data_IF_330702377369
#
_entry.id   IF_330702377369
#
_cell.length_a   1.000
_cell.length_b   1.000
_cell.length_c   1.000
_cell.angle_alpha   90.00
_cell.angle_beta   90.00
_cell.angle_gamma   90.00
#
_symmetry.space_group_name_H-M   'P 1'
#
loop_
_entity.id
_entity.type
_entity.pdbx_description
1 polymer ?
#
# COMPACT_ATOMS: atom_id res chain seq x y z
N UNK A 1 -0.02 -9.87 -0.59
CA UNK A 1 0.75 -10.83 -0.97
C UNK A 1 2.06 -10.46 -2.01
N UNK A 2 2.96 -10.10 -1.18
CA UNK A 2 4.14 -9.27 -1.95
C UNK A 2 4.71 -10.13 -3.08
N UNK A 3 5.21 -9.45 -4.12
CA UNK A 3 6.49 -10.66 -4.82
C UNK A 3 7.75 -9.83 -4.38
N UNK A 4 8.54 -10.64 -3.87
CA UNK A 4 10.04 -9.79 -3.14
C UNK A 4 11.50 -10.55 -4.30
N UNK A 5 11.02 -10.50 -5.50
CA UNK A 5 12.28 -10.76 -6.29
C UNK A 5 12.74 -9.58 -6.61
N UNK A 6 11.94 -8.61 -6.36
CA UNK A 6 12.39 -7.38 -6.83
C UNK A 6 11.55 -5.88 -5.68
N UNK A 7 12.69 -4.93 -5.88
CA UNK A 7 12.60 -4.14 -4.82
C UNK A 7 10.99 -3.15 -5.41
N UNK A 8 11.23 -1.93 -5.95
CA UNK A 8 10.12 -0.81 -5.94
C UNK A 8 9.44 -0.46 -5.14
N UNK A 9 9.91 -0.16 -3.85
CA UNK A 9 9.46 -0.26 -2.11
C UNK A 9 8.43 0.55 -2.51
N UNK A 10 7.77 0.49 -1.84
CA UNK A 10 6.11 1.63 -1.66
C UNK A 10 6.89 2.82 -0.89
N UNK A 11 7.16 3.93 -1.15
CA UNK A 11 6.77 4.88 0.33
C UNK A 11 6.09 5.94 0.41
N UNK A 12 5.91 6.30 1.64
CA UNK A 12 5.46 7.80 1.78
C UNK A 12 6.15 8.87 1.65
N UNK A 13 5.17 9.76 1.03
CA UNK A 13 5.27 11.41 0.65
C UNK A 13 5.16 12.39 1.33
N UNK A 14 3.82 12.24 2.26
CA UNK A 14 2.58 12.67 2.69
C UNK A 14 3.31 14.25 3.38
N UNK A 15 4.23 13.87 3.95
CA UNK A 15 5.43 14.43 5.19
C UNK A 15 6.11 15.95 4.37
N UNK A 16 6.60 15.22 2.68
CA UNK A 16 7.23 15.94 2.20
C UNK A 16 6.53 17.28 1.54
N UNK A 17 4.92 16.89 0.69
CA UNK A 17 4.61 17.28 -0.57
C UNK A 17 3.45 17.82 0.31
N UNK A 18 3.30 17.52 1.55
CA UNK A 18 2.09 18.29 2.45
C UNK A 18 2.98 20.27 2.41
N UNK A 19 4.16 20.14 2.25
CA UNK A 19 4.60 21.58 1.98
C UNK A 19 4.94 22.05 1.06
N UNK A 20 4.30 21.68 -0.01
CA UNK A 20 4.47 21.73 -1.81
C UNK A 20 3.08 22.57 -1.81
N UNK A 21 3.24 23.48 -3.60
CA UNK A 21 1.92 24.68 -3.50
C UNK A 21 1.50 23.72 -4.83
N UNK A 22 1.06 22.39 -4.43
CA UNK A 22 0.70 21.29 -5.30
C UNK A 22 -0.81 21.03 -4.66
N UNK A 23 -1.60 21.50 -5.58
CA UNK A 23 -3.24 21.66 -4.38
C UNK A 23 -3.78 19.75 -4.50
N UNK A 24 -3.77 19.15 -6.05
CA UNK A 24 -4.03 17.93 -5.42
C UNK A 24 -3.20 17.41 -4.51
N UNK A 25 -2.10 17.29 -4.07
CA UNK A 25 -1.69 16.34 -2.73
C UNK A 25 -2.32 16.88 -1.65
N UNK A 26 -2.00 18.37 -1.57
CA UNK A 26 -2.30 19.20 -0.26
C UNK A 26 -3.76 19.03 -0.13
N UNK A 27 -4.56 18.65 -0.62
CA UNK A 27 -6.11 18.16 -0.67
C UNK A 27 -6.20 16.69 -0.09
N UNK A 28 -5.65 16.18 -1.10
CA UNK A 28 -5.64 14.60 -0.54
C UNK A 28 -5.20 14.48 0.88
N UNK A 29 -4.37 15.19 1.17
CA UNK A 29 -4.02 15.25 2.66
C UNK A 29 -4.77 15.64 3.67
N UNK A 30 -5.24 17.03 3.61
CA UNK A 30 -5.54 17.41 4.36
C UNK A 30 -7.31 16.46 4.72
N UNK A 31 -8.11 15.94 3.62
CA UNK A 31 -8.90 14.92 3.43
C UNK A 31 -9.06 13.54 4.50
N UNK A 32 -7.71 13.14 5.13
CA UNK A 32 -6.73 12.32 6.13
C UNK A 32 -6.31 11.00 4.69
N UNK A 33 -5.91 11.42 3.41
CA UNK A 33 -5.62 10.32 2.27
C UNK A 33 -4.26 10.46 2.69
N UNK A 34 -3.40 9.69 1.66
CA UNK A 34 -2.05 9.57 1.75
C UNK A 34 -1.37 9.88 -0.11
N UNK A 35 -0.31 10.22 0.12
CA UNK A 35 0.68 10.04 -0.94
C UNK A 35 1.58 9.19 -1.14
N UNK A 36 2.07 8.57 -1.93
CA UNK A 36 2.89 6.93 -1.68
C UNK A 36 3.47 7.18 -3.25
N UNK A 37 4.32 6.35 -3.66
CA UNK A 37 4.85 6.02 -4.69
C UNK A 37 6.07 5.20 -4.59
N UNK A 38 6.65 4.91 -5.88
CA UNK A 38 6.95 3.85 -6.42
C UNK A 38 8.61 4.87 -7.28
N UNK A 39 9.35 4.35 -7.26
CA UNK A 39 10.78 4.69 -8.49
C UNK A 39 11.49 3.59 -9.21
N UNK A 40 10.30 3.95 -10.89
CA UNK A 40 11.22 2.90 -12.16
C UNK A 40 12.01 3.24 -12.08
N UNK A 41 13.45 2.65 -12.45
CA UNK A 41 14.80 2.93 -12.43
C UNK A 41 14.44 2.70 -14.11
N UNK A 42 15.03 3.48 -14.53
CA UNK A 42 15.85 3.99 -16.00
C UNK A 42 14.75 4.45 -16.77
N UNK A 43 13.61 4.68 -16.37
CA UNK A 43 12.19 5.05 -16.98
C UNK A 43 12.15 6.82 -17.37
N UNK A 44 13.05 7.52 -16.73
CA UNK A 44 13.01 9.18 -17.00
C UNK A 44 12.28 9.52 -18.69
N UNK A 45 12.99 8.61 -19.99
CA UNK A 45 12.95 8.66 -21.30
C UNK A 45 11.15 8.04 -21.58
N UNK A 46 10.51 7.25 -20.75
CA UNK A 46 9.48 7.33 -21.15
C UNK A 46 8.59 7.95 -22.01
N UNK A 47 7.86 7.55 -23.11
CA UNK A 47 7.19 8.23 -23.82
C UNK A 47 5.87 8.72 -23.31
N UNK A 48 5.05 9.76 -24.15
CA UNK A 48 3.91 10.49 -23.73
C UNK A 48 2.66 8.85 -23.53
N UNK A 49 2.73 8.45 -24.66
CA UNK A 49 1.83 6.91 -24.54
C UNK A 49 2.02 6.12 -23.19
N UNK A 50 3.44 5.81 -23.05
CA UNK A 50 3.97 4.58 -22.23
C UNK A 50 3.31 5.33 -20.99
N UNK A 51 3.44 6.52 -20.29
CA UNK A 51 3.23 7.61 -19.31
C UNK A 51 1.66 7.85 -19.48
N UNK A 52 0.59 7.65 -20.22
CA UNK A 52 -0.73 7.53 -20.38
C UNK A 52 -1.18 6.02 -19.81
N UNK A 53 -0.78 5.41 -20.51
CA UNK A 53 -1.25 3.55 -20.16
C UNK A 53 -0.72 3.17 -18.81
N UNK A 54 0.44 3.91 -18.02
CA UNK A 54 0.07 4.14 -16.73
C UNK A 54 -0.75 4.61 -15.55
N UNK A 55 -0.89 5.80 -16.50
CA UNK A 55 -1.78 6.71 -15.85
C UNK A 55 -3.32 6.09 -16.11
N UNK A 56 -3.62 5.08 -17.57
CA UNK A 56 -4.86 4.43 -17.42
C UNK A 56 -5.16 2.99 -16.89
N UNK A 57 -3.95 2.18 -16.16
CA UNK A 57 -3.87 1.67 -15.25
C UNK A 57 -4.27 1.69 -13.55
N UNK A 58 -3.73 3.25 -13.23
CA UNK A 58 -3.97 3.81 -11.97
C UNK A 58 -5.39 4.29 -11.94
N UNK A 59 -6.33 4.39 -12.80
CA UNK A 59 -7.81 4.95 -13.29
C UNK A 59 -8.77 4.00 -13.17
N UNK A 60 -8.24 2.69 -14.26
CA UNK A 60 -8.67 1.44 -13.45
C UNK A 60 -9.07 0.64 -12.26
N UNK A 61 -8.23 1.16 -11.33
CA UNK A 61 -8.19 1.07 -10.42
C UNK A 61 -8.88 1.82 -9.17
N UNK A 62 -9.67 2.98 -9.65
CA UNK A 62 -10.43 3.69 -8.95
C UNK A 62 -9.46 5.08 -8.87
N UNK A 63 -8.45 5.21 -8.82
CA UNK A 63 -6.98 6.36 -8.67
C UNK A 63 -8.04 7.68 -9.84
N UNK A 64 -7.90 8.80 -9.28
CA UNK A 64 -8.05 9.68 -10.11
C UNK A 64 -7.24 10.44 -11.25
N UNK A 65 -5.78 9.68 -10.57
CA UNK A 65 -4.99 10.01 -11.84
C UNK A 65 -3.16 9.47 -11.52
N UNK A 66 -2.10 9.13 -12.40
CA UNK A 66 -1.12 9.53 -11.46
C UNK A 66 -0.45 10.36 -11.96
N UNK A 67 0.56 11.04 -11.12
CA UNK A 67 1.52 11.83 -11.22
C UNK A 67 2.79 11.17 -11.69
N UNK A 68 3.69 11.21 -12.15
CA UNK A 68 4.51 11.03 -13.32
C UNK A 68 5.85 11.95 -12.69
N UNK A 69 7.14 11.77 -12.35
CA UNK A 69 8.14 12.61 -12.58
C UNK A 69 9.59 11.88 -12.74
N UNK A 70 9.69 12.10 -14.59
CA UNK A 70 11.82 11.90 -14.69
C UNK A 70 12.18 12.76 -14.07
N UNK A 71 13.52 12.03 -13.31
CA UNK A 71 14.54 12.89 -12.94
C UNK A 71 15.39 13.13 -13.93
N UNK A 72 15.45 14.25 -15.01
CA UNK A 72 16.66 14.42 -15.97
C UNK A 72 17.00 13.20 -16.73
N UNK A 73 18.13 13.19 -17.51
CA UNK A 73 19.06 11.94 -18.21
C UNK A 73 19.43 11.34 -16.88
N UNK A 74 19.87 9.93 -17.83
CA UNK A 74 21.34 8.85 -16.94
C UNK A 74 22.51 9.73 -16.94
N UNK A 75 23.35 9.77 -15.87
CA UNK A 75 24.67 9.87 -15.63
C UNK A 75 24.47 12.07 -14.69
N UNK A 76 25.36 11.51 -13.72
CA UNK A 76 25.54 12.94 -12.69
C UNK A 76 24.93 12.74 -11.40
N UNK A 77 25.08 13.38 -10.56
CA UNK A 77 24.42 13.66 -9.07
C UNK A 77 22.87 14.07 -9.24
N UNK A 78 22.49 13.43 -8.21
CA UNK A 78 21.01 14.31 -7.77
C UNK A 78 21.18 15.64 -7.49
N UNK A 79 22.60 15.52 -6.75
CA UNK A 79 23.09 17.43 -6.40
C UNK A 79 22.84 18.20 -7.14
N UNK A 80 22.96 17.96 -8.74
CA UNK A 80 23.15 18.92 -9.77
C UNK A 80 21.65 18.83 -10.74
N UNK A 81 20.27 17.91 -9.63
CA UNK A 81 19.52 17.99 -10.64
C UNK A 81 19.03 19.80 -10.34
N UNK A 82 18.41 20.35 -11.67
CA UNK A 82 17.91 21.27 -11.57
C UNK A 82 16.67 21.45 -11.68
N UNK A 83 15.16 22.08 -12.01
CA UNK A 83 14.06 22.50 -12.04
C UNK A 83 13.61 21.57 -13.54
N UNK A 84 14.53 22.64 -14.45
CA UNK A 84 14.61 22.15 -15.86
C UNK A 84 14.49 20.84 -16.24
N UNK A 85 15.64 19.86 -15.74
CA UNK A 85 15.57 18.61 -15.81
C UNK A 85 14.48 17.89 -15.79
N UNK A 86 13.82 18.24 -14.54
CA UNK A 86 12.35 17.38 -13.96
C UNK A 86 11.21 17.86 -15.03
N UNK A 87 10.81 16.66 -15.40
CA UNK A 87 9.41 16.54 -16.28
C UNK A 87 8.15 15.79 -15.75
N UNK A 88 7.71 16.49 -15.04
CA UNK A 88 6.22 16.69 -14.48
C UNK A 88 5.31 17.37 -14.30
N UNK A 89 3.84 17.28 -13.97
CA UNK A 89 3.13 18.49 -14.27
C UNK A 89 3.47 19.37 -12.40
N UNK A 90 3.56 18.16 -11.59
CA UNK A 90 3.83 18.50 -9.95
C UNK A 90 5.51 19.70 -10.55
N UNK A 91 6.29 19.56 -11.51
CA UNK A 91 7.41 20.51 -11.01
C UNK A 91 7.75 21.48 -10.45
N UNK A 92 6.60 22.39 -10.97
CA UNK A 92 6.53 24.00 -11.17
C UNK A 92 6.15 24.27 -9.87
N UNK A 93 5.23 23.23 -8.57
CA UNK A 93 4.74 23.55 -7.29
C UNK A 93 5.44 22.78 -6.31
N UNK A 94 6.76 22.39 -6.46
CA UNK A 94 7.67 21.66 -5.87
C UNK A 94 9.28 22.59 -6.02
N UNK A 95 9.57 22.44 -4.77
CA UNK A 95 11.01 22.97 -4.99
C UNK A 95 11.62 21.74 -5.26
N UNK A 96 13.31 22.00 -5.82
CA UNK A 96 14.48 21.22 -6.32
C UNK A 96 14.89 20.41 -5.10
N UNK A 97 14.72 20.96 -3.59
CA UNK A 97 15.42 20.31 -3.08
C UNK A 97 14.03 19.35 -2.16
N UNK A 98 12.91 19.22 -2.12
CA UNK A 98 11.24 18.58 -2.19
C UNK A 98 11.51 17.45 -2.91
N UNK A 99 12.36 18.15 -4.63
CA UNK A 99 12.06 16.75 -5.39
C UNK A 99 13.51 15.48 -5.00
N UNK A 100 14.56 16.55 -4.25
CA UNK A 100 15.72 15.99 -4.63
C UNK A 100 15.29 14.95 -2.91
N UNK A 101 14.47 15.30 -1.98
CA UNK A 101 13.98 14.56 -0.77
C UNK A 101 13.41 13.68 -1.40
N UNK A 102 12.55 13.64 -1.89
CA UNK A 102 11.48 12.46 -2.76
C UNK A 102 12.52 11.15 -2.98
N UNK A 103 13.32 11.99 -4.31
CA UNK A 103 14.14 10.92 -4.96
C UNK A 103 15.08 10.34 -3.65
N UNK A 104 15.91 10.59 -2.92
CA UNK A 104 16.78 9.74 -1.99
C UNK A 104 15.26 9.40 -1.19
N UNK A 105 14.15 9.78 -0.78
CA UNK A 105 13.49 8.27 -0.59
C UNK A 105 12.98 7.18 -0.79
N UNK A 106 13.11 7.47 -2.16
CA UNK A 106 12.91 6.19 -3.01
C UNK A 106 14.51 5.67 -3.40
N UNK A 107 15.39 6.38 -3.04
CA UNK A 107 17.13 5.60 -3.48
C UNK A 107 17.13 5.81 -5.16
N UNK A 108 16.29 6.94 -5.42
CA UNK A 108 16.13 7.21 -7.03
C UNK A 108 17.27 7.67 -7.45
N UNK A 109 18.47 7.36 -8.91
CA UNK A 109 19.20 8.29 -9.48
C UNK A 109 18.56 9.27 -10.56
N UNK A 110 19.58 9.54 -11.08
CA UNK A 110 19.06 10.80 -12.92
C UNK A 110 18.70 9.57 -13.34
N UNK A 111 18.03 9.80 -14.20
CA UNK A 111 17.55 8.76 -14.90
C UNK A 111 16.25 7.57 -14.75
N UNK A 112 15.79 7.92 -13.68
CA UNK A 112 14.56 7.37 -12.85
C UNK A 112 13.45 8.07 -13.24
N UNK A 113 12.16 7.40 -12.89
CA UNK A 113 10.66 7.88 -12.77
C UNK A 113 10.18 7.16 -11.97
N UNK A 114 9.60 9.03 -11.14
CA UNK A 114 8.91 8.48 -10.11
C UNK A 114 7.16 8.11 -10.46
N UNK A 115 6.43 7.02 -9.82
CA UNK A 115 5.71 7.20 -9.82
C UNK A 115 4.31 7.39 -8.66
N UNK A 116 3.98 8.46 -8.74
CA UNK A 116 3.09 8.87 -7.73
C UNK A 116 1.51 9.16 -7.10
N UNK A 117 0.84 8.11 -6.45
CA UNK A 117 -0.22 8.32 -6.50
C UNK A 117 -0.82 9.45 -5.03
N UNK A 118 -2.10 9.57 -5.27
CA UNK A 118 -2.80 10.17 -4.08
C UNK A 118 -4.17 10.17 -4.35
N UNK A 119 -4.20 9.55 -2.63
CA UNK A 119 -6.19 9.31 -2.73
C UNK A 119 -6.07 8.39 -0.90
N UNK A 120 -7.11 7.52 -0.64
CA UNK A 120 -7.01 7.35 0.75
C UNK A 120 -6.29 6.08 0.83
N UNK A 121 -5.87 5.57 1.88
CA UNK A 121 -5.15 5.10 2.08
C UNK A 121 -4.89 3.57 1.76
N UNK A 122 -6.38 2.38 1.59
CA UNK A 122 -6.22 1.58 0.91
C UNK A 122 -5.91 1.86 -0.45
N UNK A 123 -6.92 2.56 -1.41
CA UNK A 123 -6.73 2.82 -2.78
C UNK A 123 -5.34 3.15 -3.18
N UNK A 124 -4.53 3.55 -2.32
CA UNK A 124 -3.08 3.97 -3.12
C UNK A 124 -2.21 2.82 -2.53
N UNK A 125 -2.36 1.98 -1.83
CA UNK A 125 -1.71 0.91 -1.55
C UNK A 125 -2.40 -0.48 -2.71
N UNK A 126 -3.43 -0.40 -3.14
CA UNK A 126 -3.63 -0.61 -3.99
C UNK A 126 -3.13 -0.60 -5.72
N UNK A 127 -3.22 0.62 -5.91
CA UNK A 127 -2.80 1.20 -7.00
C UNK A 127 -1.81 1.00 -7.10
N UNK A 128 -0.96 1.65 -6.18
CA UNK A 128 0.93 1.01 -6.43
C UNK A 128 1.47 -0.17 -6.23
N UNK A 129 1.15 -0.76 -5.48
CA UNK A 129 0.85 -2.51 -5.53
C UNK A 129 1.05 -2.82 -7.56
N UNK A 130 0.00 -2.62 -7.90
CA UNK A 130 -0.81 -3.08 -9.29
C UNK A 130 0.50 -2.25 -10.23
N UNK A 131 0.74 -0.76 -9.97
CA UNK A 131 1.83 -0.48 -10.63
C UNK A 131 3.17 -0.63 -10.40
N UNK A 132 3.76 -1.23 -9.34
CA UNK A 132 5.09 -2.08 -8.93
C UNK A 132 4.88 -3.69 -9.73
N UNK A 133 3.92 -4.27 -9.76
CA UNK A 133 4.03 -5.41 -10.51
C UNK A 133 3.94 -5.30 -11.67
N UNK A 134 3.74 -4.30 -12.72
CA UNK A 134 3.53 -4.00 -14.07
C UNK A 134 4.78 -3.33 -14.16
N UNK A 135 5.83 -2.77 -13.54
CA UNK A 135 7.06 -1.97 -13.57
C UNK A 135 7.43 -3.10 -13.38
N UNK A 136 7.91 -4.40 -12.30
CA UNK A 136 8.56 -5.62 -12.63
C UNK A 136 8.37 -6.27 -13.60
N UNK A 137 7.17 -6.53 -14.31
CA UNK A 137 7.09 -7.00 -15.32
C UNK A 137 7.49 -6.01 -16.65
N UNK A 138 7.77 -5.46 -17.10
CA UNK A 138 7.67 -4.03 -18.26
C UNK A 138 9.67 -4.41 -17.89
N UNK A 139 10.48 -4.12 -17.17
CA UNK A 139 11.50 -4.19 -16.82
C UNK A 139 12.15 -5.36 -16.35
N UNK A 140 11.73 -6.34 -16.29
CA UNK A 140 12.48 -7.99 -15.99
C UNK A 140 13.02 -8.01 -14.87
N UNK A 141 12.35 -7.51 -13.52
CA UNK A 141 13.13 -7.39 -12.48
C UNK A 141 13.34 -8.84 -11.79
N UNK A 142 11.96 -9.34 -12.06
CA UNK A 142 12.12 -10.79 -11.24
C UNK A 142 12.36 -11.95 -12.10
N UNK A 143 13.56 -12.36 -11.37
CA UNK A 143 14.52 -12.97 -11.98
C UNK A 143 13.75 -14.95 -12.11
N UNK A 144 13.14 -15.65 -13.27
CA UNK A 144 12.68 -16.63 -13.15
C UNK A 144 12.95 -17.46 -12.58
N UNK A 145 14.09 -18.21 -12.29
CA UNK A 145 14.35 -18.93 -11.39
C UNK A 145 14.77 -18.60 -9.87
N UNK A 146 14.23 -17.77 -9.31
CA UNK A 146 13.81 -17.14 -8.33
C UNK A 146 13.15 -17.65 -7.34
N UNK A 147 12.77 -18.66 -6.52
CA UNK A 147 11.51 -18.65 -5.58
C UNK A 147 11.74 -17.57 -3.94
N UNK A 148 11.25 -16.89 -4.08
CA UNK A 148 11.28 -15.75 -2.90
C UNK A 148 9.98 -16.10 -2.21
N UNK A 149 10.11 -16.56 -0.61
CA UNK A 149 8.73 -17.20 0.01
C UNK A 149 9.00 -15.99 1.27
N UNK A 150 7.38 -15.85 1.99
CA UNK A 150 7.66 -14.96 2.81
C UNK A 150 5.95 -15.22 3.98
N UNK A 151 5.89 -15.42 4.91
CA UNK A 151 5.23 -15.48 5.72
C UNK A 151 4.87 -13.86 6.13
N UNK A 152 3.13 -13.47 6.10
CA UNK A 152 2.52 -12.11 6.22
C UNK A 152 2.48 -12.65 7.49
N UNK A 153 2.50 -12.09 8.74
CA UNK A 153 1.91 -12.38 9.90
C UNK A 153 0.87 -10.87 10.66
N UNK A 154 1.02 -10.82 11.86
CA UNK A 154 -0.01 -9.91 12.24
C UNK A 154 -1.01 -8.72 11.68
N UNK A 155 -1.91 -9.65 11.15
CA UNK A 155 -2.98 -9.48 10.20
C UNK A 155 -4.18 -8.66 11.06
N UNK A 156 -5.13 -7.47 11.50
CA UNK A 156 -5.61 -7.16 12.08
C UNK A 156 -6.81 -8.14 12.33
N UNK A 157 -7.17 -8.25 13.09
CA UNK A 157 -8.44 -9.60 13.97
C UNK A 157 -9.40 -9.29 13.26
N UNK A 158 -10.19 -7.77 12.65
CA UNK A 158 -11.05 -7.59 12.48
C UNK A 158 -10.68 -5.98 11.33
N UNK A 159 -11.67 -5.74 10.56
CA UNK A 159 -11.93 -5.07 9.45
C UNK A 159 -13.40 -3.99 10.13
N UNK A 160 -12.67 -2.44 10.01
CA UNK A 160 -14.10 -1.90 9.97
C UNK A 160 -15.24 -1.72 8.15
N UNK A 161 -16.02 -2.29 8.17
CA UNK A 161 -16.81 -2.01 7.19
C UNK A 161 -17.33 -0.41 7.45
N UNK A 162 -16.94 0.30 6.14
CA UNK A 162 -17.69 2.00 6.33
C UNK A 162 -19.09 1.53 5.55
N UNK A 163 -19.79 0.73 5.00
CA UNK A 163 -20.70 0.57 4.24
C UNK A 163 -21.64 0.42 5.45
N UNK A 164 -21.59 -1.19 5.97
CA UNK A 164 -22.40 -1.32 6.99
C UNK A 164 -22.27 -1.06 8.33
N UNK A 165 -21.40 -0.70 8.66
CA UNK A 165 -20.65 0.02 10.32
C UNK A 165 -20.98 -1.06 10.84
N UNK A 166 -20.44 -1.91 10.59
CA UNK A 166 -20.10 -3.16 11.33
C UNK A 166 -18.77 -3.70 11.19
N UNK A 167 -18.53 -4.60 12.10
CA UNK A 167 -17.11 -5.42 12.56
C UNK A 167 -17.02 -6.25 11.41
N UNK A 168 -16.31 -6.63 10.93
CA UNK A 168 -15.94 -7.94 9.66
C UNK A 168 -14.37 -8.62 9.99
N UNK A 169 -15.07 -9.92 10.39
CA UNK A 169 -13.75 -10.96 10.45
C UNK A 169 -12.66 -10.49 9.12
N UNK A 170 -11.02 -10.43 8.96
CA UNK A 170 -10.26 -10.12 8.25
C UNK A 170 -9.81 -11.35 8.00
N UNK A 171 -9.91 -12.62 8.65
CA UNK A 171 -10.09 -13.73 7.78
C UNK A 171 -11.32 -15.09 7.86
N UNK A 172 -11.48 -15.52 9.29
CA UNK A 172 -12.52 -15.98 10.07
C UNK A 172 -13.14 -15.58 11.12
N UNK A 173 -14.39 -15.98 11.56
CA UNK A 173 -14.59 -15.55 12.99
C UNK A 173 -13.87 -16.40 14.15
N UNK A 174 -13.46 -17.37 13.73
CA UNK A 174 -12.79 -18.66 14.91
C UNK A 174 -11.44 -18.12 15.03
N UNK A 175 -10.98 -16.66 14.54
CA UNK A 175 -9.24 -16.84 14.54
C UNK A 175 -9.34 -16.16 15.98
N UNK A 176 -8.12 -16.57 16.34
CA UNK A 176 -7.61 -16.38 17.44
C UNK A 176 -6.59 -14.85 17.47
N UNK A 177 -7.30 -13.66 18.53
CA UNK A 177 -6.40 -12.91 18.76
C UNK A 177 -4.45 -13.22 19.45
N UNK A 178 -3.87 -12.30 19.04
CA UNK A 178 -2.67 -12.19 19.95
C UNK A 178 -2.86 -11.74 21.69
N UNK A 179 -2.41 -12.34 22.15
CA UNK A 179 -3.04 -12.63 23.63
C UNK A 179 -2.77 -11.25 24.19
N UNK A 180 -1.29 -10.75 23.98
CA UNK A 180 -1.06 -9.22 24.39
C UNK A 180 -2.05 -8.34 23.84
N UNK A 181 -3.09 -8.36 22.91
CA UNK A 181 -4.07 -7.38 22.11
C UNK A 181 -5.27 -7.59 22.92
N UNK A 182 -5.97 -9.10 23.39
CA UNK A 182 -6.69 -9.51 24.07
C UNK A 182 -7.62 -8.24 24.62
N UNK A 183 -6.83 -7.43 25.90
CA UNK A 183 -7.71 -6.18 26.41
C UNK A 183 -8.54 -5.48 25.35
N UNK A 184 -8.19 -5.30 24.30
CA UNK A 184 -8.15 -4.23 23.38
C UNK A 184 -9.53 -4.48 22.65
N UNK A 185 -10.15 -5.56 22.58
CA UNK A 185 -11.37 -6.03 22.48
C UNK A 185 -12.51 -5.11 22.48
N UNK A 186 -12.47 -4.78 23.62
CA UNK A 186 -13.26 -3.54 24.32
C UNK A 186 -13.36 -2.15 24.03
N UNK A 187 -11.79 -1.81 23.71
CA UNK A 187 -11.93 -0.68 23.56
C UNK A 187 -11.09 0.39 22.90
N UNK A 188 -10.37 -0.43 21.98
CA UNK A 188 -9.46 -0.63 20.58
C UNK A 188 -9.84 -1.81 19.48
N UNK A 189 -10.67 -2.23 19.06
CA UNK A 189 -10.56 -3.22 18.30
C UNK A 189 -10.00 -3.40 17.19
N UNK A 190 -9.61 -2.41 16.19
CA UNK A 190 -9.14 -1.68 15.19
C UNK A 190 -7.50 -2.20 15.31
N UNK A 191 -7.20 -2.41 16.71
CA UNK A 191 -5.52 -2.43 16.99
C UNK A 191 -5.22 -3.92 17.06
N UNK A 192 -6.88 -5.03 17.33
CA UNK A 192 -6.50 -6.10 17.62
C UNK A 192 -5.62 -7.19 17.04
N UNK A 193 -4.36 -7.73 16.67
CA UNK A 193 -3.89 -8.48 16.03
C UNK A 193 -4.58 -9.52 15.92
N UNK A 194 -3.83 -10.31 14.57
CA UNK A 194 -4.41 -11.85 14.77
C UNK A 194 -3.54 -12.90 14.84
N UNK A 195 -3.62 -14.04 15.49
CA UNK A 195 -2.62 -15.11 15.42
C UNK A 195 -3.11 -15.90 13.92
N UNK A 196 -3.01 -15.12 12.76
CA UNK A 196 -3.32 -15.44 11.59
C UNK A 196 -1.94 -15.06 11.03
N UNK A 197 -1.89 -16.16 10.01
CA UNK A 197 -1.17 -16.11 8.72
C UNK A 197 -1.12 -16.63 7.51
N UNK A 198 -0.58 -15.64 6.62
CA UNK A 198 -0.11 -16.32 5.41
C UNK A 198 1.07 -16.77 4.60
N UNK A 199 1.37 -17.93 3.66
CA UNK A 199 2.53 -18.02 3.29
C UNK A 199 2.25 -17.50 1.54
N UNK A 200 3.40 -16.66 1.26
CA UNK A 200 3.40 -16.23 0.07
C UNK A 200 4.49 -16.75 -0.84
N UNK A 201 4.62 -16.93 -1.94
CA UNK A 201 5.51 -17.42 -2.82
C UNK A 201 5.34 -16.16 -4.34
N UNK A 202 6.37 -15.56 -4.25
CA UNK A 202 6.79 -14.85 -5.51
C UNK A 202 4.80 -13.85 -6.24
N UNK A 203 4.67 -13.16 -5.00
CA UNK A 203 3.61 -12.46 -5.33
C UNK A 203 2.31 -13.51 -5.24
N UNK A 204 2.10 -14.70 -5.18
CA UNK A 204 1.12 -15.35 -4.98
C UNK A 204 0.79 -15.95 -3.50
N UNK A 205 -0.37 -16.08 -2.80
CA UNK A 205 -0.68 -16.74 -1.73
C UNK A 205 -0.56 -18.40 -1.88
N UNK A 206 0.14 -19.41 -1.29
CA UNK A 206 0.15 -19.99 -1.32
C UNK A 206 -0.30 -21.13 -0.58
N UNK A 207 -0.50 -20.92 0.79
CA UNK A 207 -1.27 -21.35 2.27
C UNK A 207 -1.21 -20.13 2.96
N UNK A 208 -2.71 -20.16 3.90
CA UNK A 208 -2.83 -19.83 5.08
C UNK A 208 -3.74 -19.92 6.03
N UNK A 209 -3.47 -19.55 7.55
CA UNK A 209 -3.31 -20.44 8.65
C UNK A 209 -3.87 -19.09 9.73
N UNK A 210 -4.81 -20.07 10.52
CA UNK A 210 -4.82 -19.03 11.90
C UNK A 210 -5.09 -20.31 13.19
N UNK A 211 -4.52 -19.92 14.08
CA UNK A 211 -4.75 -20.49 15.05
C UNK A 211 -6.45 -20.14 15.65
N UNK A 212 -6.64 -21.11 16.68
CA UNK A 212 -8.24 -21.15 16.51
C UNK A 212 -8.59 -20.43 17.91
N UNK A 213 -9.76 -19.75 18.65
CA UNK A 213 -10.19 -19.86 19.67
C UNK A 213 -10.76 -21.22 19.96
N UNK A 214 -10.06 -21.52 21.46
CA UNK A 214 -10.78 -22.80 21.77
C UNK A 214 -11.51 -22.02 23.55
N UNK A 215 -11.75 -21.15 23.92
CA UNK A 215 -12.72 -20.84 24.88
C UNK A 215 -13.79 -20.24 24.44
N UNK A 216 -14.95 -20.60 25.09
CA UNK A 216 -16.56 -20.38 24.86
C UNK A 216 -16.62 -18.76 24.85
N UNK A 217 -15.80 -18.25 26.01
CA UNK A 217 -16.07 -16.88 26.47
C UNK A 217 -15.56 -15.93 25.72
N UNK A 218 -14.22 -16.53 25.28
CA UNK A 218 -13.74 -15.60 23.89
C UNK A 218 -14.81 -15.27 22.62
N UNK A 219 -14.86 -16.69 22.20
CA UNK A 219 -15.20 -17.06 20.96
C UNK A 219 -16.90 -16.39 21.04
N UNK A 220 -17.60 -16.54 21.80
CA UNK A 220 -18.78 -15.35 22.12
C UNK A 220 -18.16 -13.78 22.11
N UNK A 221 -17.60 -13.23 22.76
CA UNK A 221 -17.03 -11.94 22.30
C UNK A 221 -17.20 -11.52 21.50
N UNK A 222 -15.85 -12.37 20.42
CA UNK A 222 -15.63 -12.04 18.91
C UNK A 222 -17.05 -12.12 18.17
N UNK A 223 -18.13 -12.89 18.64
CA UNK A 223 -19.61 -13.17 17.93
C UNK A 223 -20.33 -11.91 18.27
N UNK A 224 -20.38 -11.75 18.98
CA UNK A 224 -20.79 -9.92 19.87
C UNK A 224 -20.37 -8.88 19.29
N UNK A 225 -18.73 -8.87 19.00
CA UNK A 225 -17.96 -7.91 18.09
C UNK A 225 -18.79 -7.58 16.17
N UNK A 226 -19.07 -8.51 16.38
CA UNK A 226 -19.46 -8.81 14.36
C UNK A 226 -21.30 -8.97 14.77
N UNK A 227 -21.78 -8.33 15.74
CA UNK A 227 -22.67 -7.90 15.89
C UNK A 227 -23.83 -9.24 15.74
N UNK A 228 -23.56 -10.76 16.02
CA UNK A 228 -24.45 -11.59 16.70
C UNK A 228 -24.87 -11.44 17.80
N UNK A 229 -26.37 -11.34 17.81
CA UNK A 229 -27.02 -11.67 19.52
C UNK A 229 -27.08 -13.15 19.82
N UNK A 230 -27.28 -13.49 21.13
CA UNK A 230 -27.04 -14.52 22.21
C UNK A 230 -28.18 -15.90 21.33
N UNK A 231 -28.92 -15.56 20.68
CA UNK A 231 -29.83 -16.67 20.02
C UNK A 231 -29.11 -17.23 18.50
N UNK A 232 -28.87 -15.85 17.97
CA UNK A 232 -28.40 -16.14 16.66
C UNK A 232 -26.71 -17.26 16.95
N UNK A 233 -26.00 -16.53 17.90
CA UNK A 233 -25.13 -17.72 18.46
C UNK A 233 -24.98 -18.98 18.83
N UNK A 234 -26.20 -19.09 19.76
CA UNK A 234 -26.61 -20.29 19.75
C UNK A 234 -27.44 -21.46 18.79
N UNK A 235 -27.89 -20.76 18.04
CA UNK A 235 -28.48 -21.33 16.66
C UNK A 235 -27.52 -21.88 16.14
N UNK A 236 -26.28 -20.90 15.77
CA UNK A 236 -25.00 -20.96 14.87
C UNK A 236 -24.56 -21.76 14.86
N UNK A 237 -24.14 -21.87 16.23
CA UNK A 237 -22.42 -22.08 16.67
C UNK A 237 -22.86 -22.81 18.38
N UNK A 238 -23.85 -23.69 18.50
CA UNK A 238 -24.06 -23.75 20.15
C UNK A 238 -23.16 -24.78 20.25
#
# INVERSE_FOLDING_TARGET
KPDLRFGLDIRDLSDIVAQSDFSVFRSVIANGGKVKGICAPGCATYTRNQLDELNKLAQALGAEGLVTMSLGTPGGSLDNLTIEMVRSVAAKFLTVDQIKQMAKRFGASMGDLLLIVAAKPKLVNTVLDELRREMGYRLKLAQPNVLAFAFIVDYPLLDWNEETGQWEPMHHPFTAPRDEDVSLLDTAPEKVRAKHYDMVCNGCEIAGGSLRIYTSHLQRKIFKLLGYSDAEIEERFG
#
